data_IF_859737209162
#
_entry.id   IF_859737209162
#
_cell.length_a   1.000
_cell.length_b   1.000
_cell.length_c   1.000
_cell.angle_alpha   90.00
_cell.angle_beta   90.00
_cell.angle_gamma   90.00
#
_symmetry.space_group_name_H-M   'P 1'
#
loop_
_entity.id
_entity.type
_entity.pdbx_description
1 polymer ?
#
# COMPACT_ATOMS: atom_id res chain seq x y z
N UNK A 1 -50.58 64.36 -31.39
CA UNK A 1 -51.21 65.58 -30.59
C UNK A 1 -50.95 65.16 -28.98
N UNK A 2 -50.11 65.92 -28.47
CA UNK A 2 -50.08 65.74 -26.80
C UNK A 2 -50.18 64.68 -26.08
N UNK A 3 -49.60 64.91 -24.84
CA UNK A 3 -48.79 65.85 -24.35
C UNK A 3 -48.86 64.96 -22.74
N UNK A 4 -48.00 65.21 -21.86
CA UNK A 4 -47.70 65.46 -20.49
C UNK A 4 -48.75 65.74 -19.64
N UNK A 5 -48.39 65.12 -18.68
CA UNK A 5 -48.04 65.81 -17.19
C UNK A 5 -48.07 64.61 -15.94
N UNK A 6 -46.61 64.51 -15.15
CA UNK A 6 -45.78 65.55 -14.35
C UNK A 6 -46.78 65.22 -12.98
N UNK A 7 -45.90 64.94 -11.56
CA UNK A 7 -45.95 65.23 -10.18
C UNK A 7 -44.58 64.05 -9.66
N UNK A 8 -43.49 63.88 -9.38
CA UNK A 8 -42.96 64.88 -8.19
C UNK A 8 -43.78 64.61 -6.91
N UNK A 9 -43.76 64.02 -5.28
CA UNK A 9 -42.32 63.33 -5.51
C UNK A 9 -41.90 63.21 -3.30
N UNK A 10 -41.66 62.11 -3.33
CA UNK A 10 -40.93 61.91 -2.11
C UNK A 10 -41.85 61.31 -1.02
N UNK A 11 -41.42 61.02 0.18
CA UNK A 11 -39.93 60.42 0.83
C UNK A 11 -40.15 58.98 1.92
N UNK A 12 -39.21 58.05 2.14
CA UNK A 12 -38.69 57.36 2.92
C UNK A 12 -38.62 55.87 3.18
N UNK A 13 -37.61 55.46 3.77
CA UNK A 13 -37.48 53.69 4.08
C UNK A 13 -36.11 53.40 3.78
N UNK A 14 -34.72 53.55 4.28
CA UNK A 14 -33.44 53.38 4.36
C UNK A 14 -33.78 52.01 4.40
N UNK A 15 -33.39 50.90 3.56
CA UNK A 15 -32.97 48.92 4.03
C UNK A 15 -31.60 49.16 3.78
N UNK A 16 -30.95 48.36 4.99
CA UNK A 16 -29.69 48.48 4.82
C UNK A 16 -28.97 47.10 4.15
N UNK A 17 -27.77 47.23 3.78
CA UNK A 17 -27.35 46.37 2.46
C UNK A 17 -26.80 45.02 3.47
N UNK A 18 -27.82 43.53 2.80
CA UNK A 18 -27.21 42.60 3.17
C UNK A 18 -25.99 42.02 3.30
N UNK A 19 -25.50 41.27 3.83
CA UNK A 19 -23.86 41.11 3.92
C UNK A 19 -24.28 39.76 3.47
N UNK A 20 -22.93 38.86 2.33
CA UNK A 20 -22.94 38.29 1.59
C UNK A 20 -22.09 37.22 3.33
N UNK A 21 -22.71 35.80 3.23
CA UNK A 21 -21.86 35.05 4.25
C UNK A 21 -21.13 34.31 3.51
N UNK A 22 -19.77 34.57 3.26
CA UNK A 22 -18.53 33.45 2.50
C UNK A 22 -18.96 32.32 2.48
N UNK A 23 -19.60 31.45 1.18
CA UNK A 23 -19.95 30.09 1.03
C UNK A 23 -18.09 29.47 1.35
N UNK A 24 -18.66 28.52 2.54
CA UNK A 24 -17.74 27.34 2.24
C UNK A 24 -17.22 26.38 1.21
N UNK A 25 -15.98 26.61 0.52
CA UNK A 25 -15.79 25.42 -0.75
C UNK A 25 -16.35 24.19 -0.50
N UNK A 26 -17.39 23.98 -0.83
CA UNK A 26 -17.73 22.54 -0.79
C UNK A 26 -16.76 21.78 -1.98
N UNK A 27 -16.04 21.02 -0.88
CA UNK A 27 -15.01 20.37 -1.91
C UNK A 27 -15.75 19.13 -2.48
N UNK A 28 -15.54 18.95 -3.38
CA UNK A 28 -16.01 18.05 -4.85
C UNK A 28 -15.84 16.65 -3.77
N UNK A 29 -16.49 15.78 -4.11
CA UNK A 29 -16.91 14.62 -2.87
C UNK A 29 -15.57 13.75 -3.91
N UNK A 30 -14.55 13.45 -2.83
CA UNK A 30 -13.72 12.61 -3.62
C UNK A 30 -13.91 11.25 -3.88
N UNK A 31 -13.77 10.76 -5.15
CA UNK A 31 -13.83 9.52 -5.60
C UNK A 31 -13.17 8.19 -4.85
N UNK A 32 -14.20 7.20 -4.38
CA UNK A 32 -13.67 6.27 -3.15
C UNK A 32 -12.95 5.81 -4.48
N UNK A 33 -11.65 5.12 -4.25
CA UNK A 33 -11.58 4.16 -4.61
C UNK A 33 -10.33 3.00 -3.60
N UNK A 34 -10.59 1.42 -4.16
CA UNK A 34 -10.01 0.78 -3.25
C UNK A 34 -8.50 0.78 -2.66
N UNK A 35 -8.31 0.78 -1.52
CA UNK A 35 -6.93 0.70 -1.12
C UNK A 35 -5.94 0.34 -2.02
N UNK A 36 -5.91 -0.58 -2.14
CA UNK A 36 -4.64 -1.00 -2.88
C UNK A 36 -4.27 -0.50 -4.85
N UNK A 37 -5.24 0.33 -5.11
CA UNK A 37 -4.84 1.09 -5.95
C UNK A 37 -4.06 2.22 -5.49
N UNK A 38 -3.67 2.27 -4.37
CA UNK A 38 -2.95 3.38 -3.84
C UNK A 38 -1.61 3.39 -3.72
N UNK A 39 -1.51 1.91 -3.31
CA UNK A 39 0.30 1.20 -3.07
C UNK A 39 0.83 2.08 -4.22
N UNK A 40 2.11 2.57 -3.31
CA UNK A 40 3.44 2.99 -3.93
C UNK A 40 4.37 2.70 -4.85
N UNK A 41 4.44 2.97 -5.45
CA UNK A 41 4.93 2.14 -7.19
C UNK A 41 3.98 0.96 -8.19
N UNK A 42 3.16 1.65 -8.11
CA UNK A 42 2.29 0.02 -8.54
C UNK A 42 2.23 0.72 -10.24
N UNK A 43 2.97 1.57 -10.96
CA UNK A 43 3.28 1.92 -12.60
C UNK A 43 4.16 1.24 -12.78
N UNK A 44 4.72 0.94 -11.89
CA UNK A 44 6.26 0.21 -12.14
C UNK A 44 5.87 -1.64 -12.48
N UNK A 45 4.72 -1.98 -11.45
CA UNK A 45 4.70 -3.23 -11.51
C UNK A 45 3.53 -3.71 -13.02
N UNK A 46 3.23 -2.83 -13.56
CA UNK A 46 2.64 -2.69 -15.02
C UNK A 46 3.34 -3.76 -15.87
N UNK A 47 2.82 -4.06 -16.97
CA UNK A 47 3.94 -5.15 -17.43
C UNK A 47 3.12 -6.25 -18.82
N UNK A 48 3.11 -6.50 -19.53
CA UNK A 48 2.79 -7.77 -20.20
C UNK A 48 2.43 -9.25 -19.39
N UNK A 49 3.43 -9.07 -18.54
CA UNK A 49 3.18 -10.29 -17.19
C UNK A 49 1.64 -10.57 -17.05
N UNK A 50 0.71 -8.92 -16.96
CA UNK A 50 -0.59 -9.46 -16.63
C UNK A 50 -1.27 -9.99 -17.82
N UNK A 51 -1.07 -10.02 -18.79
CA UNK A 51 -2.16 -10.69 -20.27
C UNK A 51 -0.88 -11.98 -20.96
N UNK A 52 0.05 -11.93 -20.56
CA UNK A 52 0.73 -14.01 -21.14
C UNK A 52 -0.50 -14.94 -20.26
N UNK A 53 -0.47 -15.94 -20.96
CA UNK A 53 -1.12 -17.34 -20.63
C UNK A 53 -0.15 -17.87 -19.49
N UNK A 54 -0.99 -18.43 -18.70
CA UNK A 54 -0.22 -18.98 -17.31
C UNK A 54 1.37 -19.75 -17.59
N UNK A 55 0.91 -20.78 -18.47
CA UNK A 55 1.68 -22.36 -19.60
C UNK A 55 3.23 -20.90 -19.85
N UNK A 56 2.49 -20.13 -20.60
CA UNK A 56 3.75 -19.48 -21.24
C UNK A 56 4.53 -18.66 -19.67
N UNK A 57 3.89 -18.38 -18.47
CA UNK A 57 4.49 -17.41 -17.63
C UNK A 57 5.62 -18.31 -16.61
N UNK A 58 5.18 -19.78 -16.90
CA UNK A 58 5.54 -20.48 -15.93
C UNK A 58 6.71 -21.23 -16.65
N UNK A 59 6.44 -21.58 -18.34
CA UNK A 59 7.60 -22.05 -18.89
C UNK A 59 8.77 -20.50 -18.60
N UNK A 60 8.24 -19.54 -18.87
CA UNK A 60 9.41 -18.41 -18.46
C UNK A 60 10.29 -18.26 -17.41
N UNK A 61 9.80 -18.59 -16.22
CA UNK A 61 9.88 -18.70 -15.25
C UNK A 61 10.81 -19.66 -14.82
N UNK A 62 10.59 -20.74 -15.43
CA UNK A 62 11.33 -22.54 -15.45
C UNK A 62 13.14 -22.18 -15.81
N UNK A 63 12.48 -21.21 -16.87
CA UNK A 63 13.77 -21.34 -18.12
C UNK A 63 14.83 -20.18 -17.72
N UNK A 64 14.06 -19.03 -17.47
CA UNK A 64 15.10 -18.00 -16.32
C UNK A 64 16.16 -18.40 -15.06
N UNK A 65 15.31 -20.00 -14.32
CA UNK A 65 15.85 -19.91 -13.42
C UNK A 65 17.34 -21.39 -13.63
N UNK A 66 16.87 -21.69 -14.75
CA UNK A 66 17.75 -22.59 -15.53
C UNK A 66 18.99 -22.33 -16.18
N UNK A 67 18.97 -20.42 -16.64
CA UNK A 67 20.06 -20.15 -17.20
C UNK A 67 21.37 -20.00 -16.42
N UNK A 68 22.52 -19.87 -16.73
CA UNK A 68 23.43 -20.27 -15.73
C UNK A 68 23.42 -18.37 -15.67
N UNK A 69 24.47 -18.08 -14.42
CA UNK A 69 24.65 -16.36 -13.71
C UNK A 69 25.07 -15.89 -14.57
N UNK A 70 24.99 -14.88 -14.60
CA UNK A 70 23.62 -13.97 -14.38
C UNK A 70 22.26 -14.10 -15.09
N UNK A 71 21.55 -14.33 -14.17
CA UNK A 71 20.02 -14.71 -14.59
C UNK A 71 19.61 -13.37 -14.95
N UNK A 72 18.99 -13.21 -16.10
CA UNK A 72 17.74 -11.83 -16.45
C UNK A 72 17.25 -11.15 -15.31
N UNK A 73 16.55 -12.05 -14.78
CA UNK A 73 15.51 -11.82 -13.42
C UNK A 73 15.41 -12.30 -12.40
N UNK A 74 15.66 -12.47 -11.61
CA UNK A 74 15.61 -12.85 -10.33
C UNK A 74 14.61 -13.99 -10.02
N UNK A 75 14.91 -15.31 -9.74
CA UNK A 75 13.96 -16.48 -9.81
C UNK A 75 12.82 -15.84 -8.59
N UNK A 76 13.28 -15.70 -7.26
CA UNK A 76 12.00 -15.29 -6.31
C UNK A 76 11.28 -14.56 -7.03
N UNK A 77 11.58 -13.17 -7.62
CA UNK A 77 10.62 -12.53 -8.39
C UNK A 77 9.53 -12.99 -9.28
N UNK A 78 10.27 -13.65 -9.71
CA UNK A 78 9.48 -14.28 -11.14
C UNK A 78 8.36 -15.65 -10.60
N UNK A 79 8.99 -16.61 -9.67
CA UNK A 79 8.13 -17.35 -9.54
C UNK A 79 7.24 -16.93 -8.64
N UNK A 80 7.30 -15.53 -7.41
CA UNK A 80 5.77 -15.04 -6.99
C UNK A 80 5.26 -14.47 -8.17
N UNK A 81 5.54 -13.55 -8.90
CA UNK A 81 4.72 -12.95 -10.19
C UNK A 81 3.89 -14.25 -10.30
N UNK A 82 3.98 -15.40 -10.85
CA UNK A 82 3.55 -16.82 -11.42
C UNK A 82 2.83 -16.93 -10.37
N UNK A 83 2.94 -17.57 -9.30
CA UNK A 83 2.02 -17.62 -8.35
C UNK A 83 1.19 -16.69 -7.98
N UNK A 84 1.31 -15.39 -8.12
CA UNK A 84 0.07 -14.22 -7.61
C UNK A 84 -1.07 -14.41 -8.81
N UNK A 85 -0.05 -14.94 -9.94
CA UNK A 85 -1.63 -14.87 -11.59
C UNK A 85 -2.16 -16.06 -11.74
N UNK A 86 -1.74 -16.98 -10.70
CA UNK A 86 -2.45 -18.49 -10.84
C UNK A 86 -3.47 -18.30 -9.46
N UNK A 87 -2.79 -17.41 -8.15
CA UNK A 87 -4.01 -17.40 -7.36
C UNK A 87 -5.05 -16.17 -7.55
N UNK A 88 -4.81 -15.31 -8.34
CA UNK A 88 -5.86 -14.09 -9.00
C UNK A 88 -6.58 -14.76 -9.30
N UNK A 89 -5.92 -15.39 -10.56
CA UNK A 89 -7.20 -15.79 -11.34
C UNK A 89 -8.14 -17.60 -10.50
N UNK A 90 -7.63 -18.20 -9.77
CA UNK A 90 -8.18 -18.88 -8.67
C UNK A 90 -9.12 -18.20 -7.74
N UNK A 91 -9.23 -17.63 -7.67
CA UNK A 91 -9.81 -16.53 -6.99
C UNK A 91 -10.97 -15.74 -7.79
N UNK A 92 -10.30 -15.16 -8.62
CA UNK A 92 -11.61 -14.27 -9.35
C UNK A 92 -12.79 -15.53 -10.29
N UNK A 93 -12.33 -17.14 -10.41
CA UNK A 93 -12.90 -18.54 -10.88
C UNK A 93 -13.99 -18.67 -9.56
N UNK A 94 -13.43 -18.73 -8.31
CA UNK A 94 -14.17 -19.15 -7.35
C UNK A 94 -15.11 -17.70 -7.13
N UNK A 95 -14.49 -16.60 -7.17
CA UNK A 95 -15.77 -15.56 -6.89
C UNK A 95 -16.84 -15.23 -8.45
N UNK A 96 -16.38 -15.44 -9.45
CA UNK A 96 -17.44 -15.78 -10.48
C UNK A 96 -18.46 -17.07 -10.19
N UNK A 97 -17.77 -18.40 -9.93
CA UNK A 97 -18.92 -19.16 -9.52
C UNK A 97 -19.86 -18.82 -8.62
N UNK A 98 -19.52 -18.70 -7.57
CA UNK A 98 -20.10 -17.94 -6.35
C UNK A 98 -21.45 -16.98 -6.68
N UNK A 99 -20.83 -16.23 -7.88
CA UNK A 99 -22.37 -15.24 -8.13
C UNK A 99 -22.82 -15.65 -8.80
N UNK A 100 -22.48 -16.77 -9.99
CA UNK A 100 -23.45 -17.38 -10.97
C UNK A 100 -24.36 -18.39 -10.22
N UNK A 101 -23.78 -19.06 -9.28
CA UNK A 101 -24.84 -19.82 -8.26
C UNK A 101 -26.37 -19.60 -8.07
N UNK A 102 -26.51 -18.03 -8.11
CA UNK A 102 -27.20 -17.27 -7.85
C UNK A 102 -28.28 -16.82 -9.25
N UNK A 103 -28.03 -17.22 -10.27
CA UNK A 103 -29.03 -16.70 -11.27
C UNK A 103 -29.99 -17.61 -11.78
N UNK A 104 -30.56 -18.39 -10.52
CA UNK A 104 -31.86 -18.92 -10.35
C UNK A 104 -32.84 -18.20 -9.28
N UNK A 105 -33.61 -17.05 -9.46
CA UNK A 105 -34.65 -16.54 -8.52
C UNK A 105 -35.08 -17.50 -7.33
N UNK A 106 -35.17 -17.00 -6.22
CA UNK A 106 -35.32 -18.19 -5.26
C UNK A 106 -36.71 -18.35 -4.93
N UNK A 107 -37.46 -17.73 -5.82
CA UNK A 107 -39.43 -18.25 -5.85
C UNK A 107 -39.31 -19.12 -7.33
N UNK A 108 -37.83 -19.43 -8.14
CA UNK A 108 -38.25 -20.51 -9.16
C UNK A 108 -37.50 -21.40 -8.97
N UNK A 109 -36.34 -21.23 -7.84
CA UNK A 109 -35.72 -22.56 -6.81
C UNK A 109 -36.33 -23.39 -5.82
N UNK A 110 -37.39 -22.48 -5.06
CA UNK A 110 -37.78 -23.10 -4.21
C UNK A 110 -39.43 -23.76 -4.83
N UNK A 111 -39.47 -23.05 -6.22
CA UNK A 111 -40.77 -24.45 -6.74
C UNK A 111 -40.41 -25.25 -7.62
N UNK A 112 -39.19 -25.63 -8.07
CA UNK A 112 -38.75 -26.89 -8.64
C UNK A 112 -38.47 -27.73 -7.34
N UNK A 113 -38.17 -27.46 -6.20
CA UNK A 113 -37.71 -28.40 -5.75
C UNK A 113 -39.20 -28.62 -3.99
N UNK A 114 -39.46 -29.89 -3.92
CA UNK A 114 -40.31 -30.58 -2.45
C UNK A 114 -39.47 -30.27 -1.86
N UNK A 115 -38.52 -30.37 -1.55
CA UNK A 115 -36.99 -29.89 -0.34
C UNK A 115 -36.92 -28.66 -0.75
N UNK A 116 -37.40 -27.45 -0.88
CA UNK A 116 -36.39 -26.25 -1.67
C UNK A 116 -36.11 -25.14 -0.79
N UNK A 117 -36.56 -25.11 0.77
CA UNK A 117 -35.48 -24.26 1.70
C UNK A 117 -34.37 -25.15 2.15
N UNK A 118 -34.51 -26.15 2.31
CA UNK A 118 -33.06 -26.65 2.79
C UNK A 118 -32.17 -26.42 1.51
N UNK A 119 -32.48 -27.13 0.49
CA UNK A 119 -31.52 -27.16 -0.99
C UNK A 119 -31.40 -25.50 -1.25
N UNK A 120 -32.04 -24.33 -0.68
CA UNK A 120 -31.42 -22.78 -0.89
C UNK A 120 -30.50 -22.58 0.04
N UNK A 121 -30.84 -23.04 1.19
CA UNK A 121 -29.58 -23.04 2.70
C UNK A 121 -28.36 -23.62 2.49
N UNK A 122 -28.50 -25.19 1.44
CA UNK A 122 -27.04 -25.71 1.24
C UNK A 122 -26.50 -24.82 0.40
N UNK A 123 -26.94 -24.05 -0.54
CA UNK A 123 -26.59 -23.23 -1.83
C UNK A 123 -25.86 -21.94 -1.48
N UNK A 124 -26.65 -21.09 -0.56
CA UNK A 124 -26.17 -20.17 0.39
C UNK A 124 -24.77 -20.51 1.02
N UNK A 125 -24.71 -21.62 1.55
CA UNK A 125 -23.56 -22.14 2.76
C UNK A 125 -22.37 -22.62 1.12
N UNK A 126 -22.68 -23.29 -0.30
CA UNK A 126 -21.80 -23.70 -1.14
C UNK A 126 -21.12 -21.91 -1.87
N UNK A 127 -22.23 -21.05 -1.58
CA UNK A 127 -21.59 -19.62 -2.09
C UNK A 127 -20.90 -19.08 -1.03
N UNK A 128 -21.15 -19.33 0.53
CA UNK A 128 -20.36 -18.28 0.80
C UNK A 128 -18.68 -19.49 1.19
N UNK A 129 -18.85 -20.85 0.96
CA UNK A 129 -17.78 -21.40 1.08
C UNK A 129 -16.39 -20.92 -0.21
N UNK A 130 -17.32 -20.63 -1.51
CA UNK A 130 -16.52 -20.42 -2.59
C UNK A 130 -16.00 -19.14 -2.38
N UNK A 131 -16.65 -18.12 -1.57
CA UNK A 131 -15.78 -16.55 -1.49
C UNK A 131 -14.93 -17.06 0.17
N UNK A 132 -15.19 -17.96 0.68
CA UNK A 132 -14.16 -17.80 1.69
C UNK A 132 -12.58 -18.67 0.83
N UNK A 133 -13.15 -19.70 -0.07
CA UNK A 133 -11.51 -19.93 -0.46
C UNK A 133 -11.37 -18.60 -2.07
N UNK A 134 -11.75 -17.93 -2.27
CA UNK A 134 -11.42 -17.11 -3.03
C UNK A 134 -10.74 -16.06 -1.79
N UNK A 135 -10.98 -16.31 -0.68
CA UNK A 135 -10.59 -14.95 0.13
C UNK A 135 -9.28 -15.52 0.25
N UNK A 136 -8.95 -16.47 0.69
CA UNK A 136 -7.64 -17.39 1.34
C UNK A 136 -6.52 -17.56 0.16
N UNK A 137 -6.77 -18.05 -1.19
CA UNK A 137 -6.34 -17.33 -2.10
C UNK A 137 -5.67 -15.79 -2.22
N UNK A 138 -6.34 -14.74 -2.43
CA UNK A 138 -6.40 -13.78 -2.10
C UNK A 138 -5.15 -12.75 -1.13
N UNK A 139 -5.42 -13.42 0.04
CA UNK A 139 -4.46 -13.55 1.10
C UNK A 139 -2.81 -13.75 0.96
N UNK A 140 -3.20 -15.21 0.48
CA UNK A 140 -1.78 -15.64 0.29
C UNK A 140 -1.16 -15.21 -1.18
N UNK A 141 -1.99 -14.44 -1.96
CA UNK A 141 -0.93 -13.70 -3.19
C UNK A 141 -0.97 -11.88 -2.78
N UNK A 142 -1.40 -11.92 -1.53
CA UNK A 142 -0.82 -10.20 -0.96
C UNK A 142 0.20 -10.82 -0.08
N UNK A 143 0.26 -11.43 0.77
CA UNK A 143 1.28 -12.06 1.31
C UNK A 143 2.80 -12.30 0.53
N UNK A 144 3.05 -12.78 -0.60
CA UNK A 144 3.74 -12.97 -1.46
C UNK A 144 4.46 -11.39 -2.18
N UNK A 145 3.49 -10.55 -2.55
CA UNK A 145 3.95 -9.26 -2.94
C UNK A 145 2.50 -8.68 -2.61
N UNK A 146 2.34 -7.32 -2.35
CA UNK A 146 1.24 -6.55 -1.80
C UNK A 146 1.00 -5.27 -2.96
N UNK A 147 1.81 -5.16 -3.84
CA UNK A 147 2.10 -4.49 -4.87
C UNK A 147 1.82 -5.27 -6.21
N UNK A 148 2.59 -6.21 -6.74
CA UNK A 148 2.03 -7.02 -7.32
C UNK A 148 0.84 -7.52 -7.29
N UNK A 149 0.44 -8.05 -6.31
CA UNK A 149 -1.39 -8.69 -6.74
C UNK A 149 -2.18 -7.19 -6.34
N UNK A 150 -1.91 -6.03 -6.05
CA UNK A 150 -2.80 -5.23 -6.35
C UNK A 150 -2.85 -4.72 -7.62
N UNK A 151 -2.02 -5.03 -8.58
CA UNK A 151 -1.92 -4.57 -10.41
C UNK A 151 -2.85 -5.96 -10.45
N UNK A 152 -2.38 -6.97 -10.19
CA UNK A 152 -2.63 -8.38 -10.56
C UNK A 152 -4.86 -8.17 -10.78
N UNK A 153 -5.44 -7.74 -9.33
CA UNK A 153 -6.55 -7.57 -8.96
C UNK A 153 -7.38 -6.57 -9.10
N UNK A 154 -6.48 -5.85 -10.00
CA UNK A 154 -7.29 -4.59 -10.98
C UNK A 154 -7.76 -4.90 -12.40
N UNK A 155 -7.32 -6.14 -12.53
CA UNK A 155 -7.72 -6.82 -14.11
C UNK A 155 -9.27 -7.42 -14.06
N UNK A 156 -9.81 -8.10 -12.63
CA UNK A 156 -10.75 -8.08 -11.90
C UNK A 156 -11.18 -7.51 -11.35
N UNK A 157 -11.15 -6.30 -10.89
CA UNK A 157 -11.54 -5.54 -9.84
C UNK A 157 -13.24 -5.67 -9.55
N UNK A 158 -13.90 -5.51 -10.06
CA UNK A 158 -15.59 -5.70 -10.25
C UNK A 158 -15.95 -7.34 -9.61
N UNK A 159 -15.08 -8.27 -9.89
CA UNK A 159 -15.16 -10.14 -9.19
C UNK A 159 -14.79 -9.39 -7.49
N UNK A 160 -14.11 -9.21 -7.76
CA UNK A 160 -13.13 -9.21 -6.20
C UNK A 160 -13.27 -8.41 -5.13
N UNK A 161 -13.25 -7.05 -5.51
CA UNK A 161 -13.84 -6.23 -4.76
C UNK A 161 -14.32 -6.14 -3.37
N UNK A 162 -15.87 -7.07 -3.44
CA UNK A 162 -15.94 -7.21 -2.38
C UNK A 162 -16.18 -8.11 -1.77
N UNK A 163 -15.68 -9.37 -2.37
CA UNK A 163 -15.41 -10.81 -1.48
C UNK A 163 -14.88 -10.86 -0.23
N UNK A 164 -14.27 -10.64 0.14
CA UNK A 164 -13.47 -9.85 1.59
C UNK A 164 -14.72 -9.94 2.42
N UNK A 165 -15.41 -8.82 2.01
CA UNK A 165 -16.11 -7.99 2.86
C UNK A 165 -17.62 -9.18 3.16
N UNK A 166 -18.19 -9.56 2.05
CA UNK A 166 -18.83 -10.41 2.15
C UNK A 166 -19.05 -11.70 2.81
N UNK A 167 -17.39 -12.04 3.71
CA UNK A 167 -17.14 -13.44 4.05
C UNK A 167 -16.90 -12.66 5.57
N UNK A 168 -16.49 -11.13 6.03
CA UNK A 168 -16.72 -10.77 7.00
C UNK A 168 -17.99 -10.52 7.49
N UNK A 169 -19.21 -10.25 6.76
CA UNK A 169 -20.67 -10.13 7.30
C UNK A 169 -20.82 -11.34 7.72
N UNK A 170 -20.53 -12.16 7.37
CA UNK A 170 -21.08 -13.28 8.20
C UNK A 170 -20.31 -14.31 9.16
N UNK A 171 -18.58 -14.04 8.89
CA UNK A 171 -17.61 -14.40 9.95
C UNK A 171 -16.95 -13.24 10.11
N UNK A 172 -16.62 -12.41 11.41
CA UNK A 172 -16.41 -10.88 11.15
C UNK A 172 -14.54 -11.35 12.17
N UNK A 173 -14.52 -12.75 12.30
CA UNK A 173 -13.36 -12.89 12.72
C UNK A 173 -12.22 -13.81 12.40
N UNK A 174 -12.44 -13.85 10.41
CA UNK A 174 -11.85 -14.36 9.73
C UNK A 174 -10.35 -13.96 9.54
N UNK A 175 -9.38 -14.44 9.62
CA UNK A 175 -8.21 -13.49 9.88
C UNK A 175 -7.88 -13.07 7.77
N UNK A 176 -7.90 -13.89 7.23
CA UNK A 176 -7.61 -13.71 5.57
C UNK A 176 -8.77 -12.86 5.40
N UNK A 177 -9.81 -12.42 5.48
CA UNK A 177 -10.95 -11.97 4.87
C UNK A 177 -10.44 -10.27 6.00
N UNK A 178 -10.04 -10.50 7.07
CA UNK A 178 -9.25 -9.00 7.43
C UNK A 178 -8.61 -8.59 6.52
N UNK A 179 -7.52 -9.42 6.63
CA UNK A 179 -6.27 -9.21 5.38
C UNK A 179 -6.46 -8.54 3.95
N UNK A 180 -6.93 -9.14 3.32
CA UNK A 180 -7.47 -8.48 1.88
C UNK A 180 -8.64 -7.94 2.14
N UNK A 181 -9.69 -7.62 2.98
CA UNK A 181 -10.63 -6.51 3.62
C UNK A 181 -9.50 -5.03 3.30
N UNK A 182 -8.43 -5.02 3.92
CA UNK A 182 -7.86 -4.02 4.17
C UNK A 182 -7.29 -3.62 2.87
N UNK A 183 -6.89 -4.32 1.90
CA UNK A 183 -6.33 -3.67 0.71
C UNK A 183 -7.56 -3.34 -0.42
N UNK A 184 -8.53 -4.18 -0.40
CA UNK A 184 -9.98 -3.73 -0.94
C UNK A 184 -11.21 -2.62 -0.29
N UNK A 185 -11.26 -2.49 0.84
CA UNK A 185 -11.30 -1.02 1.82
C UNK A 185 -11.71 0.28 0.28
N UNK A 186 -12.80 1.28 0.39
CA UNK A 186 -12.79 2.05 -0.78
C UNK A 186 -12.69 3.12 0.48
N UNK A 187 -11.63 4.06 -0.57
CA UNK A 187 -10.70 5.24 0.71
C UNK A 187 -11.18 5.82 -0.13
N UNK A 188 -10.89 7.37 0.44
CA UNK A 188 -11.26 8.55 -0.53
C UNK A 188 -10.05 8.50 -1.23
N UNK A 189 -9.56 8.96 -2.45
CA UNK A 189 -8.63 9.38 -3.70
C UNK A 189 -7.13 10.18 -2.95
N UNK A 190 -6.15 9.68 -3.02
CA UNK A 190 -5.05 10.69 -2.35
C UNK A 190 -5.08 10.65 -0.90
N UNK A 191 -5.59 9.99 -0.24
CA UNK A 191 -6.53 10.45 1.28
C UNK A 191 -5.73 8.72 2.09
N UNK A 192 -4.79 8.25 1.67
CA UNK A 192 -4.20 6.73 1.93
C UNK A 192 -4.08 6.94 3.66
N UNK A 193 -2.85 8.07 3.91
CA UNK A 193 -2.49 8.20 5.29
C UNK A 193 -3.24 8.72 6.16
N UNK A 194 -4.60 9.45 5.66
CA UNK A 194 -5.35 9.90 6.06
C UNK A 194 -6.69 8.61 7.08
N UNK A 195 -6.84 8.21 6.07
CA UNK A 195 -8.02 7.41 6.24
C UNK A 195 -7.64 5.77 6.15
N UNK A 196 -6.20 5.08 6.76
CA UNK A 196 -5.45 4.05 6.61
C UNK A 196 -5.57 4.08 8.52
N UNK A 197 -5.90 2.75 8.97
CA UNK A 197 -6.40 2.96 10.34
C UNK A 197 -4.79 1.64 10.41
N UNK A 198 -4.10 1.51 11.61
CA UNK A 198 -3.48 0.07 11.58
C UNK A 198 -3.85 -0.68 12.27
N UNK A 199 -5.39 -0.83 12.77
CA UNK A 199 -6.01 -1.19 13.98
C UNK A 199 -6.08 -2.89 13.48
N UNK A 200 -6.31 -2.91 11.67
CA UNK A 200 -6.48 -4.30 11.26
C UNK A 200 -5.07 -5.29 11.29
N UNK A 201 -4.34 -4.56 11.71
CA UNK A 201 -2.55 -5.30 11.63
C UNK A 201 -1.96 -5.47 12.69
N UNK A 202 -2.74 -4.55 13.98
CA UNK A 202 -2.22 -4.64 14.72
C UNK A 202 -3.13 -6.10 15.42
N UNK A 203 -4.57 -6.12 15.44
CA UNK A 203 -5.07 -7.44 15.35
C UNK A 203 -4.46 -8.79 14.91
N UNK A 204 -4.15 -8.73 13.72
CA UNK A 204 -3.70 -9.96 13.22
C UNK A 204 -2.46 -10.33 13.55
N UNK A 205 -1.49 -9.50 13.48
CA UNK A 205 0.21 -9.99 14.32
C UNK A 205 0.04 -10.74 15.49
N UNK A 206 -0.91 -10.72 16.81
CA UNK A 206 -1.30 -11.33 17.87
C UNK A 206 -1.19 -13.03 17.50
N UNK A 207 -2.24 -12.67 16.30
CA UNK A 207 -2.60 -14.03 15.95
C UNK A 207 -1.87 -14.75 15.31
N UNK A 208 -1.03 -13.96 14.48
CA UNK A 208 0.22 -14.84 13.89
C UNK A 208 1.45 -13.94 13.96
N UNK A 209 2.19 -14.29 14.99
CA UNK A 209 3.87 -13.91 15.33
C UNK A 209 4.81 -14.34 14.13
N UNK A 210 4.54 -15.39 13.73
CA UNK A 210 5.46 -16.07 12.66
C UNK A 210 5.42 -15.22 10.76
N UNK A 211 4.03 -14.65 10.81
CA UNK A 211 3.70 -13.90 9.39
C UNK A 211 4.80 -12.75 9.40
N UNK A 212 5.72 -13.04 8.75
CA UNK A 212 7.01 -11.67 8.54
C UNK A 212 5.97 -11.02 7.30
N UNK A 213 5.21 -11.20 6.39
CA UNK A 213 4.14 -10.34 5.73
C UNK A 213 3.16 -9.52 6.12
N UNK A 214 2.41 -9.75 7.27
CA UNK A 214 1.64 -9.23 7.74
C UNK A 214 2.64 -8.06 8.38
N UNK A 215 3.88 -8.16 8.88
CA UNK A 215 4.37 -7.15 9.46
C UNK A 215 5.37 -5.79 8.21
N UNK A 216 5.58 -6.76 6.77
CA UNK A 216 5.85 -6.41 5.84
C UNK A 216 4.48 -4.95 5.30
N UNK A 217 3.22 -5.52 5.63
CA UNK A 217 2.06 -4.66 4.92
C UNK A 217 2.49 -3.33 6.17
N UNK A 218 2.19 -3.60 7.72
CA UNK A 218 2.03 -3.10 8.14
C UNK A 218 3.16 -1.90 8.27
N UNK A 219 4.48 -2.18 8.02
CA UNK A 219 5.67 -1.01 7.95
C UNK A 219 5.50 -0.11 6.42
N UNK A 220 4.98 -0.66 5.53
CA UNK A 220 4.53 -0.27 4.30
C UNK A 220 3.28 1.18 4.69
N UNK A 221 2.59 0.81 5.52
CA UNK A 221 1.62 1.69 5.84
C UNK A 221 1.85 2.40 6.92
N UNK A 222 2.97 2.22 7.86
CA UNK A 222 3.45 3.36 8.67
C UNK A 222 4.51 4.28 7.93
N UNK A 223 5.44 3.44 6.57
CA UNK A 223 5.98 4.93 6.10
C UNK A 223 4.93 5.60 5.07
N UNK A 224 4.08 5.35 4.51
CA UNK A 224 2.75 6.18 4.10
C UNK A 224 2.52 7.03 5.17
N UNK A 225 1.83 6.60 6.38
CA UNK A 225 1.97 7.75 7.27
C UNK A 225 2.94 8.57 7.92
N UNK A 226 4.17 7.96 7.50
CA UNK A 226 5.55 9.01 7.56
C UNK A 226 5.78 8.63 9.10
N UNK A 227 5.43 7.76 9.89
CA UNK A 227 6.26 6.85 10.85
C UNK A 227 7.23 5.85 10.19
N UNK A 228 8.47 6.44 9.58
CA UNK A 228 9.66 6.04 9.17
C UNK A 228 10.46 4.68 10.33
N UNK A 229 10.08 5.46 11.49
CA UNK A 229 10.96 4.90 12.78
C UNK A 229 10.42 3.50 13.18
N UNK A 230 8.64 3.67 13.09
CA UNK A 230 7.94 2.48 13.61
C UNK A 230 7.83 1.42 12.36
N UNK A 231 8.09 2.00 11.29
CA UNK A 231 8.36 0.87 10.19
C UNK A 231 9.89 0.41 10.09
N UNK A 232 10.67 0.66 10.15
CA UNK A 232 11.83 0.09 10.36
C UNK A 232 12.40 -0.81 11.53
N UNK A 233 11.58 -0.55 12.35
CA UNK A 233 11.07 -1.39 13.65
C UNK A 233 10.55 -2.67 13.25
N UNK A 234 9.55 -2.56 12.42
CA UNK A 234 8.42 -3.62 11.96
C UNK A 234 9.26 -4.96 10.71
N UNK A 235 10.24 -3.98 9.93
CA UNK A 235 11.03 -4.78 9.04
C UNK A 235 12.19 -5.59 9.66
N UNK A 236 12.73 -4.56 10.57
CA UNK A 236 13.48 -5.50 11.40
C UNK A 236 13.09 -6.65 11.77
N UNK A 237 12.16 -6.43 12.73
CA UNK A 237 11.91 -7.84 13.66
C UNK A 237 11.07 -8.77 12.45
N UNK A 238 10.48 -7.95 11.01
CA UNK A 238 9.97 -9.13 10.07
C UNK A 238 11.43 -10.08 9.53
N UNK A 239 12.55 -9.32 9.14
CA UNK A 239 14.04 -10.01 8.85
C UNK A 239 14.13 -11.13 9.49
N UNK A 240 13.78 -10.83 11.13
CA UNK A 240 14.32 -11.82 12.14
C UNK A 240 14.00 -12.84 12.06
N UNK A 241 12.62 -12.79 11.97
CA UNK A 241 11.40 -13.83 11.68
C UNK A 241 11.49 -14.77 10.34
N UNK A 242 12.21 -14.53 8.88
CA UNK A 242 12.68 -14.80 8.32
C UNK A 242 13.84 -15.58 8.29
N UNK A 243 14.67 -14.84 8.99
CA UNK A 243 16.09 -15.38 9.26
C UNK A 243 15.84 -16.92 10.17
N UNK A 244 14.88 -16.58 11.27
CA UNK A 244 14.90 -18.20 11.93
C UNK A 244 14.56 -19.33 11.41
N UNK A 245 13.17 -19.01 10.31
CA UNK A 245 12.70 -19.93 9.45
C UNK A 245 13.79 -20.47 8.42
N UNK A 246 14.33 -19.37 8.02
CA UNK A 246 15.53 -20.20 6.86
C UNK A 246 16.65 -21.22 7.46
N UNK A 247 17.00 -20.83 8.87
CA UNK A 247 17.92 -21.85 9.55
C UNK A 247 17.51 -22.59 9.67
N UNK A 248 16.15 -22.79 10.28
CA UNK A 248 15.38 -24.25 10.53
C UNK A 248 15.11 -25.16 9.29
N UNK A 249 15.08 -24.71 8.01
CA UNK A 249 14.85 -24.91 6.59
C UNK A 249 16.40 -25.72 6.11
N UNK A 250 17.42 -24.64 6.65
CA UNK A 250 18.84 -25.71 6.37
C UNK A 250 19.17 -26.43 7.06
N UNK A 251 19.00 -26.97 8.29
CA UNK A 251 19.41 -27.63 9.21
C UNK A 251 18.64 -29.11 8.60
N UNK A 252 17.50 -29.27 8.00
CA UNK A 252 16.81 -29.87 7.35
C UNK A 252 17.56 -30.59 5.98
N UNK A 253 17.94 -29.54 5.68
CA UNK A 253 18.93 -29.25 4.02
C UNK A 253 19.83 -30.01 3.84
N UNK A 254 20.66 -29.32 5.00
CA UNK A 254 22.42 -29.92 4.78
C UNK A 254 22.81 -31.56 4.99
N UNK A 255 21.43 -32.43 5.49
CA UNK A 255 21.70 -33.91 4.83
C UNK A 255 21.32 -34.44 3.59
N UNK A 256 20.56 -33.42 3.18
CA UNK A 256 20.32 -33.96 1.46
C UNK A 256 21.22 -33.11 0.07
N UNK A 257 21.71 -31.86 0.88
CA UNK A 257 22.12 -30.91 -0.56
C UNK A 257 23.70 -31.09 -1.21
N UNK A 258 24.28 -31.87 0.10
CA UNK A 258 26.09 -31.89 -0.01
C UNK A 258 26.41 -33.10 -1.34
N UNK A 259 25.48 -33.36 -1.70
CA UNK A 259 25.49 -34.66 -2.78
C UNK A 259 24.89 -33.72 -4.53
N UNK A 260 24.20 -32.66 -4.19
CA UNK A 260 23.81 -32.18 -5.13
C UNK A 260 24.30 -30.67 -5.97
N UNK A 261 25.28 -29.91 -4.98
CA UNK A 261 26.38 -28.47 -5.95
C UNK A 261 27.17 -28.96 -6.35
N UNK A 262 27.57 -30.60 -5.71
CA UNK A 262 29.27 -30.60 -6.51
C UNK A 262 28.82 -31.82 -7.67
N UNK A 263 27.76 -31.71 -7.83
CA UNK A 263 27.22 -32.67 -9.38
C UNK A 263 26.60 -31.83 -10.44
N UNK A 264 26.05 -30.60 -9.96
CA UNK A 264 25.90 -29.79 -11.13
C UNK A 264 26.61 -29.12 -12.34
N UNK A 265 27.97 -28.87 -11.49
CA UNK A 265 29.25 -28.31 -12.60
C UNK A 265 29.64 -29.62 -13.18
N UNK A 266 29.10 -30.72 -13.04
CA UNK A 266 29.97 -32.10 -14.28
C UNK A 266 29.16 -32.24 -15.27
N UNK A 267 28.09 -31.91 -15.40
CA UNK A 267 27.03 -33.10 -16.30
C UNK A 267 26.41 -31.79 -17.21
N UNK A 268 27.04 -30.75 -17.95
CA UNK A 268 26.35 -30.39 -18.96
C UNK A 268 26.88 -30.92 -20.36
N UNK A 269 26.28 -32.39 -20.71
CA UNK A 269 26.61 -32.93 -21.54
C UNK A 269 25.70 -33.75 -21.88
N UNK A 270 24.46 -33.40 -21.98
CA UNK A 270 23.62 -34.06 -23.83
C UNK A 270 22.56 -35.10 -23.22
N UNK A 271 21.80 -34.75 -21.77
CA UNK A 271 20.00 -35.38 -21.60
C UNK A 271 18.99 -34.87 -20.95
N UNK A 272 18.35 -35.02 -21.68
CA UNK A 272 17.23 -34.27 -21.78
C UNK A 272 16.49 -33.26 -20.47
N UNK A 273 16.36 -32.51 -20.84
CA UNK A 273 15.53 -31.30 -20.38
C UNK A 273 14.17 -31.42 -19.89
N UNK A 274 14.17 -32.63 -19.10
CA UNK A 274 12.23 -33.39 -18.55
C UNK A 274 12.53 -33.31 -17.21
N UNK A 275 11.87 -32.97 -16.47
CA UNK A 275 11.55 -33.11 -15.03
C UNK A 275 12.30 -32.87 -14.09
N UNK A 276 12.67 -31.60 -14.19
CA UNK A 276 12.91 -31.03 -12.61
C UNK A 276 11.72 -30.15 -12.51
N UNK A 277 10.63 -30.73 -12.12
CA UNK A 277 9.80 -29.77 -11.53
C UNK A 277 9.74 -29.66 -9.91
N UNK A 278 10.29 -28.73 -9.35
CA UNK A 278 10.64 -28.14 -9.01
C UNK A 278 9.13 -27.85 -7.52
N UNK A 279 8.60 -29.05 -6.48
CA UNK A 279 8.16 -28.80 -5.92
C UNK A 279 7.98 -27.25 -5.37
N UNK A 280 6.64 -27.05 -4.92
CA UNK A 280 5.87 -25.67 -4.86
C UNK A 280 6.73 -25.12 -3.35
N UNK A 281 7.22 -25.39 -2.57
CA UNK A 281 7.69 -25.54 -0.90
C UNK A 281 9.39 -25.18 -1.52
N UNK A 282 9.72 -25.70 -2.59
CA UNK A 282 11.11 -25.60 -2.57
C UNK A 282 11.43 -24.55 -3.71
N UNK A 283 10.22 -23.80 -4.43
CA UNK A 283 10.50 -22.57 -5.39
C UNK A 283 11.18 -21.54 -4.09
N UNK A 284 11.91 -20.74 -4.63
CA UNK A 284 12.61 -19.16 -4.03
C UNK A 284 11.45 -18.48 -3.82
N UNK A 285 11.21 -17.51 -2.43
CA UNK A 285 10.58 -16.83 -2.66
C UNK A 285 10.95 -15.00 -2.13
N UNK A 286 10.82 -14.40 -2.71
CA UNK A 286 11.26 -12.48 -2.67
C UNK A 286 10.92 -11.84 -1.36
N UNK A 287 10.10 -12.30 -0.55
CA UNK A 287 9.78 -12.04 0.55
C UNK A 287 11.94 -10.63 1.59
N UNK A 288 12.63 -11.91 1.42
CA UNK A 288 13.35 -10.99 1.92
C UNK A 288 14.06 -9.76 1.25
N UNK A 289 13.85 -9.92 -0.01
CA UNK A 289 14.52 -9.26 -0.48
C UNK A 289 13.61 -7.81 -0.39
N UNK A 290 12.15 -8.28 -0.46
CA UNK A 290 11.17 -6.62 -0.73
C UNK A 290 11.63 -6.42 1.09
N UNK A 291 12.14 -7.22 2.00
CA UNK A 291 11.52 -6.83 3.62
C UNK A 291 13.16 -5.92 3.25
N UNK A 292 14.21 -5.68 2.78
CA UNK A 292 15.43 -5.64 2.73
C UNK A 292 15.09 -4.16 1.57
N UNK A 293 14.95 -4.45 1.29
CA UNK A 293 14.24 -3.03 -0.58
C UNK A 293 13.20 -2.10 0.56
N UNK A 294 12.23 -2.30 1.41
CA UNK A 294 11.48 -1.83 2.04
C UNK A 294 12.15 -0.58 3.17
N UNK A 295 13.10 -1.39 3.88
CA UNK A 295 13.92 -1.28 5.20
C UNK A 295 15.00 -0.13 4.36
N UNK A 296 15.80 -0.21 3.74
CA UNK A 296 16.42 0.89 2.99
C UNK A 296 15.99 2.28 2.52
N UNK A 297 14.50 1.79 1.79
CA UNK A 297 13.95 2.91 1.23
C UNK A 297 13.47 3.95 2.92
N UNK A 298 13.10 3.22 3.76
CA UNK A 298 12.70 3.75 4.95
C UNK A 298 14.10 4.79 5.50
N UNK A 299 15.14 4.08 5.72
CA UNK A 299 16.50 4.48 6.48
C UNK A 299 16.97 5.94 5.44
N UNK A 300 16.22 5.60 3.75
CA UNK A 300 17.31 6.15 2.82
C UNK A 300 16.22 8.00 2.96
N UNK A 301 15.02 7.56 3.09
CA UNK A 301 14.38 8.92 3.30
C UNK A 301 14.28 9.40 4.40
N UNK A 302 14.95 8.52 6.03
CA UNK A 302 15.07 9.32 7.05
C UNK A 302 16.45 9.91 6.81
N UNK A 303 17.26 9.65 6.27
CA UNK A 303 18.55 10.55 6.05
C UNK A 303 18.30 11.51 5.13
N UNK A 304 17.47 12.01 4.03
CA UNK A 304 16.89 12.73 3.31
C UNK A 304 16.19 13.87 4.30
N UNK A 305 15.38 14.02 5.25
CA UNK A 305 14.89 14.12 6.23
C UNK A 305 15.95 15.30 7.16
N UNK A 306 16.74 14.33 7.57
CA UNK A 306 17.99 14.75 8.69
C UNK A 306 18.93 16.18 7.49
N UNK A 307 19.16 16.16 6.48
CA UNK A 307 19.69 16.83 5.61
C UNK A 307 18.63 17.84 5.53
N UNK A 308 17.46 17.87 4.77
CA UNK A 308 16.48 19.15 5.02
C UNK A 308 16.48 20.10 6.24
N UNK A 309 16.32 19.14 7.22
CA UNK A 309 15.92 19.50 8.73
C UNK A 309 17.46 20.40 8.86
N UNK A 310 18.78 19.79 8.80
CA UNK A 310 19.84 20.42 8.82
C UNK A 310 20.43 21.66 8.26
N UNK A 311 19.97 22.13 6.96
CA UNK A 311 19.91 23.20 6.03
C UNK A 311 18.74 24.17 5.92
N UNK A 312 17.29 23.71 7.10
CA UNK A 312 16.44 24.46 7.57
C UNK A 312 17.22 25.40 8.88
N UNK A 313 17.87 24.46 9.67
CA UNK A 313 18.74 24.64 11.16
C UNK A 313 19.80 25.87 10.69
N UNK A 314 20.57 25.72 9.24
CA UNK A 314 21.25 26.77 8.72
C UNK A 314 20.68 28.24 8.71
N UNK A 315 19.42 28.33 7.76
CA UNK A 315 19.24 29.16 7.38
C UNK A 315 18.29 29.83 8.38
N UNK A 316 17.88 29.50 9.15
CA UNK A 316 17.18 30.30 10.57
C UNK A 316 18.38 30.68 11.55
N UNK A 317 19.72 29.77 11.59
CA UNK A 317 20.78 30.61 12.28
C UNK A 317 21.65 31.95 11.67
N UNK A 318 21.54 32.26 9.95
CA UNK A 318 21.75 32.89 9.19
C UNK A 318 20.73 34.05 9.14
N UNK A 319 19.58 34.04 9.41
CA UNK A 319 18.51 34.95 9.78
C UNK A 319 18.68 35.78 10.98
N UNK A 320 19.40 34.77 12.18
CA UNK A 320 18.96 35.41 13.25
C UNK A 320 20.65 36.20 13.86
N UNK A 321 21.64 35.65 12.84
CA UNK A 321 22.75 36.28 12.97
C UNK A 321 22.65 37.50 12.34
N UNK A 322 22.12 37.82 10.80
CA UNK A 322 21.98 38.85 9.83
C UNK A 322 21.05 40.06 11.24
N UNK A 323 20.25 39.59 12.12
CA UNK A 323 18.88 40.19 12.45
C UNK A 323 19.79 40.83 13.72
N UNK A 324 21.15 39.87 14.92
CA UNK A 324 21.89 40.43 15.15
C UNK A 324 22.97 41.47 14.70
N UNK A 325 23.48 41.24 13.90
CA UNK A 325 24.42 42.35 13.17
C UNK A 325 23.93 43.30 13.29
N UNK A 326 22.37 43.59 13.14
CA UNK A 326 21.72 44.75 12.32
C UNK A 326 21.71 45.39 13.45
N UNK A 327 21.26 44.78 14.83
CA UNK A 327 20.92 44.97 16.50
C UNK A 327 21.89 45.95 17.20
N UNK A 328 23.09 45.06 16.40
CA UNK A 328 24.61 45.45 17.08
C UNK A 328 24.87 46.76 16.48
N UNK A 329 25.19 46.58 15.17
CA UNK A 329 25.14 48.62 14.18
C UNK A 329 23.94 49.21 14.84
N UNK A 330 23.08 48.89 15.47
CA UNK A 330 22.32 50.28 16.29
C UNK A 330 22.82 50.76 16.92
N UNK A 331 23.29 49.34 18.01
CA UNK A 331 23.89 50.05 19.33
C UNK A 331 25.16 50.52 19.55
N UNK A 332 26.03 50.23 18.34
CA UNK A 332 27.27 50.93 18.27
C UNK A 332 27.18 52.55 17.85
N UNK A 333 26.33 52.45 16.93
CA UNK A 333 26.26 54.44 16.57
C UNK A 333 25.61 54.99 17.77
N UNK A 334 24.92 54.63 18.69
CA UNK A 334 24.63 55.25 19.73
C UNK A 334 25.87 55.65 21.10
N UNK A 335 26.24 54.35 21.37
CA UNK A 335 27.74 54.57 22.07
C UNK A 335 28.99 55.78 21.81
N UNK A 336 28.90 55.97 20.46
CA UNK A 336 29.59 57.11 19.70
C UNK A 336 29.53 58.67 19.97
N UNK A 337 27.41 58.86 19.89
CA UNK A 337 27.19 60.07 19.88
C UNK A 337 27.20 60.68 21.87
N UNK A 338 27.43 59.68 22.12
CA UNK A 338 27.22 60.17 24.28
C UNK A 338 28.46 60.92 25.22
N UNK A 339 29.79 60.27 24.32
CA UNK A 339 30.84 60.88 24.45
C UNK A 339 31.30 61.97 24.06
N UNK A 340 30.56 62.83 23.16
CA UNK A 340 30.73 64.53 22.03
C UNK A 340 29.85 65.16 22.92
N UNK A 341 29.00 65.50 24.00
CA UNK A 341 28.29 66.51 24.11
C UNK A 341 28.38 66.39 25.58
N UNK A 342 29.09 66.03 26.65
CA UNK A 342 29.60 66.31 27.88
C UNK A 342 31.09 67.68 28.24
N UNK A 343 31.23 67.91 27.31
CA UNK A 343 32.60 68.41 27.26
C UNK A 343 32.89 69.79 26.38
N UNK A 344 31.29 70.05 25.85
CA UNK A 344 31.74 71.30 25.45
C UNK A 344 30.45 72.30 25.58
N UNK A 345 30.47 72.12 26.83
CA UNK A 345 29.78 73.54 27.36
C UNK A 345 30.19 74.42 28.69
N UNK A 346 31.17 74.58 28.53
CA UNK A 346 32.47 75.30 29.10
C UNK A 346 33.02 76.81 27.98
N UNK A 347 32.92 77.13 27.12
CA UNK A 347 33.39 78.24 26.48
C UNK A 347 32.72 79.08 25.80
N UNK A 348 31.88 79.95 25.88
CA UNK A 348 32.33 81.14 24.77
C UNK A 348 30.65 81.38 24.17
N UNK A 349 29.75 82.21 24.21
CA UNK A 349 28.72 83.21 23.76
C UNK A 349 27.67 82.56 22.90
#
# INVERSE_FOLDING_TARGET
MTGSRIRRQFPHGRSAPKTKIPKTPQSSPALNICRNKHWRYISSFHGSWLELLLEVLETLARNNYNLPRPRPIDPAVFFDILKIRQLVEDATNLAVRATSCVALSPSAYLLKHSNGRLSYENMLERKHRMREQATQKLSKAYQLDEIACSVATMQSASTLENVAQLVLQRNSNNTDAKYVHFFHEKIPSRQLAECTTLQSSDELIPEHPSKSEILRTRAVTKIFKGDLFGAVQDLTTALQICKLYQNQHTTDQDQSHQTNEVTIEANCQGQCADDLSLDDAHQPSGLESQLLFHRAGAYLSMACQNVDDSLLLERSSSVDRSSNLQSVSSQNSQIQGDISIAEIKAQHT
#
